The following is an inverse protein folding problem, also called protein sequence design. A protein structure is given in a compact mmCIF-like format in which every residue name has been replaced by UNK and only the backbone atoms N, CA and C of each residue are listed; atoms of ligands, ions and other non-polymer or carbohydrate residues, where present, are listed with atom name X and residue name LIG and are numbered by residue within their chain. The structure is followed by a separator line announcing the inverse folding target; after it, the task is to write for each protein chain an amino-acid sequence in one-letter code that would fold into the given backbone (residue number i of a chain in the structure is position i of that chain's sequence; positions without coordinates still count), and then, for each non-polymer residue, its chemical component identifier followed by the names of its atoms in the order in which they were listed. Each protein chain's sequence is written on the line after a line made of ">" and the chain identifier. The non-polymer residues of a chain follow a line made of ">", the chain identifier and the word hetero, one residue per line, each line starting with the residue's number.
data_IF_728029797482
#
_entry.id   IF_728029797482
#
_cell.length_a   1.000
_cell.length_b   1.000
_cell.length_c   1.000
_cell.angle_alpha   90.00
_cell.angle_beta   90.00
_cell.angle_gamma   90.00
#
_symmetry.space_group_name_H-M   'P 1'
#
loop_
_entity.id
_entity.type
_entity.pdbx_description
1 polymer ?
#
# COMPACT_ATOMS: atom_id res chain seq x y z
N UNK A 1 -4.98 -33.64 -9.29
CA UNK A 1 -5.84 -32.93 -8.53
C UNK A 1 -4.59 -31.44 -8.07
N UNK A 2 -4.77 -30.52 -7.94
CA UNK A 2 -3.98 -29.09 -7.85
C UNK A 2 -4.11 -28.72 -6.76
N UNK A 3 -2.86 -28.62 -5.89
CA UNK A 3 -2.54 -28.16 -5.51
C UNK A 3 -1.64 -26.70 -4.95
N UNK A 4 -1.88 -25.83 -4.38
CA UNK A 4 -1.36 -24.58 -4.00
C UNK A 4 -1.02 -24.03 -2.78
N UNK A 5 0.32 -23.32 -2.22
CA UNK A 5 0.33 -22.97 -1.11
C UNK A 5 0.25 -21.55 -0.90
N UNK A 6 -0.06 -21.15 -0.59
CA UNK A 6 -0.76 -19.77 -0.42
C UNK A 6 -0.30 -18.77 1.08
N UNK A 7 0.04 -17.30 0.90
CA UNK A 7 0.67 -16.59 2.20
C UNK A 7 0.59 -15.16 2.20
N UNK A 8 0.90 -14.67 3.06
CA UNK A 8 0.97 -12.83 3.43
C UNK A 8 2.46 -12.57 3.48
N UNK A 9 2.52 -10.97 2.18
CA UNK A 9 3.31 -10.78 2.57
C UNK A 9 3.30 -9.03 2.40
N UNK A 10 3.86 -8.55 1.35
CA UNK A 10 4.30 -6.77 0.98
C UNK A 10 5.00 -7.28 -0.56
N UNK A 11 3.98 -6.14 -0.87
CA UNK A 11 4.48 -5.70 -2.47
C UNK A 11 4.45 -7.12 -3.03
N UNK A 12 6.06 -6.86 -4.14
CA UNK A 12 6.02 -7.68 -4.95
C UNK A 12 7.64 -8.46 -4.50
N UNK A 13 7.43 -10.24 -4.97
CA UNK A 13 8.42 -10.84 -4.54
C UNK A 13 8.42 -11.96 -5.84
N UNK A 14 9.54 -11.74 -6.34
CA UNK A 14 10.17 -12.64 -7.88
C UNK A 14 10.62 -14.16 -7.31
N UNK A 15 10.80 -15.02 -8.08
CA UNK A 15 10.76 -16.37 -7.93
C UNK A 15 12.02 -16.36 -7.55
N UNK A 16 12.82 -16.09 -8.06
CA UNK A 16 14.37 -15.93 -7.29
C UNK A 16 14.43 -15.39 -6.12
N UNK A 17 14.49 -14.43 -5.70
CA UNK A 17 14.54 -13.99 -4.34
C UNK A 17 13.61 -15.12 -3.33
N UNK A 18 12.49 -16.08 -3.64
CA UNK A 18 12.41 -17.30 -2.66
C UNK A 18 12.94 -18.55 -2.95
N UNK A 19 14.40 -18.44 -4.06
CA UNK A 19 15.05 -19.53 -4.38
C UNK A 19 15.43 -20.19 -2.91
N UNK A 20 15.94 -19.75 -2.08
CA UNK A 20 15.93 -20.04 -0.76
C UNK A 20 15.55 -21.10 -0.22
N UNK A 21 14.23 -20.86 0.06
CA UNK A 21 13.03 -21.47 0.51
C UNK A 21 12.99 -23.03 0.17
N UNK A 22 13.37 -23.84 0.92
CA UNK A 22 13.81 -25.32 0.72
C UNK A 22 12.27 -25.46 0.28
N UNK A 23 12.25 -25.56 -0.66
CA UNK A 23 10.71 -26.44 -1.65
C UNK A 23 10.41 -27.70 -1.82
N UNK A 24 9.88 -28.32 -1.58
CA UNK A 24 9.78 -30.16 -1.72
C UNK A 24 10.27 -30.18 -3.36
N UNK A 25 10.13 -31.42 -3.78
CA UNK A 25 10.57 -31.67 -5.05
C UNK A 25 9.15 -32.22 -5.65
N UNK A 26 8.81 -31.43 -6.66
CA UNK A 26 7.33 -30.95 -7.56
C UNK A 26 6.83 -30.21 -6.88
N UNK A 27 7.20 -28.97 -6.99
CA UNK A 27 6.32 -27.80 -6.44
C UNK A 27 6.90 -26.93 -8.17
N UNK A 28 6.05 -25.67 -8.77
CA UNK A 28 6.60 -24.94 -9.77
C UNK A 28 6.03 -23.75 -8.69
N UNK A 29 7.43 -23.10 -8.77
CA UNK A 29 7.66 -21.99 -8.21
C UNK A 29 6.63 -20.40 -8.89
N UNK A 30 6.13 -19.52 -8.46
CA UNK A 30 5.65 -18.32 -9.64
C UNK A 30 5.66 -17.15 -8.85
N UNK A 31 5.82 -16.65 -8.99
CA UNK A 31 6.15 -14.89 -8.39
C UNK A 31 4.87 -14.81 -7.39
N UNK A 32 5.03 -13.85 -6.50
CA UNK A 32 4.01 -13.55 -5.38
C UNK A 32 3.76 -12.09 -5.78
N UNK A 33 2.59 -11.95 -6.23
CA UNK A 33 2.00 -10.59 -6.05
C UNK A 33 0.83 -10.09 -4.54
N UNK A 34 1.89 -9.87 -3.39
CA UNK A 34 0.91 -9.70 -2.54
C UNK A 34 0.19 -8.19 -2.30
N UNK A 35 0.64 -7.01 -2.93
CA UNK A 35 0.11 -5.99 -3.01
C UNK A 35 -1.05 -5.72 -3.84
N UNK A 36 -2.44 -5.63 -3.14
CA UNK A 36 -3.66 -5.04 -3.85
C UNK A 36 -3.58 -4.23 -5.08
N UNK A 37 -2.97 -3.30 -4.83
CA UNK A 37 -2.57 -2.12 -5.49
C UNK A 37 -1.53 -2.34 -6.94
N UNK A 38 -2.00 -2.39 -7.90
CA UNK A 38 -2.00 -2.93 -9.36
C UNK A 38 -0.60 -2.00 -10.05
N UNK A 39 -1.45 -0.46 -10.11
CA UNK A 39 -0.51 0.81 -10.64
C UNK A 39 -1.10 2.04 -10.17
N UNK A 40 -0.12 3.32 -10.12
CA UNK A 40 -0.10 4.18 -9.44
C UNK A 40 -0.05 5.25 -10.54
N UNK A 41 -0.33 5.92 -10.83
CA UNK A 41 0.33 7.70 -11.34
C UNK A 41 -0.25 8.58 -10.73
N UNK A 42 0.52 9.79 -10.91
CA UNK A 42 0.02 10.76 -10.01
C UNK A 42 1.08 12.11 -10.68
N UNK A 43 -0.14 13.22 -10.84
CA UNK A 43 0.63 14.55 -11.73
C UNK A 43 0.37 15.38 -10.46
N UNK A 44 1.20 16.52 -10.15
CA UNK A 44 1.16 17.69 -9.90
C UNK A 44 0.86 19.13 -10.32
N UNK A 45 -0.17 19.83 -10.65
CA UNK A 45 -0.71 21.09 -11.67
C UNK A 45 -0.70 22.18 -10.54
N UNK A 46 -0.36 23.43 -11.02
CA UNK A 46 -0.96 24.41 -10.63
C UNK A 46 -2.33 24.91 -10.65
N UNK A 47 -2.65 25.21 -9.60
CA UNK A 47 -3.83 26.33 -9.25
C UNK A 47 -4.06 27.07 -9.32
N UNK A 48 -4.21 27.84 -9.64
CA UNK A 48 -5.21 29.31 -9.11
C UNK A 48 -6.23 29.46 -8.31
N UNK A 49 -6.29 29.98 -7.39
CA UNK A 49 -7.40 30.13 -6.44
C UNK A 49 -7.69 31.37 -6.18
N UNK A 50 -8.94 32.37 -7.28
CA UNK A 50 -8.77 33.82 -7.07
C UNK A 50 -7.69 34.34 -7.75
N UNK A 51 -6.96 35.06 -6.76
CA UNK A 51 -6.03 35.73 -6.92
C UNK A 51 -4.65 35.41 -6.67
N UNK A 52 -4.56 34.09 -5.33
CA UNK A 52 -3.74 33.20 -5.20
C UNK A 52 -3.22 32.45 -6.45
N UNK A 53 -1.45 32.42 -6.54
CA UNK A 53 -1.76 31.20 -7.38
C UNK A 53 -0.40 30.17 -6.74
N UNK A 54 -0.12 30.03 -5.78
CA UNK A 54 0.63 29.68 -4.73
C UNK A 54 0.06 28.06 -4.72
N UNK A 55 -1.02 27.22 -4.89
CA UNK A 55 -1.45 26.10 -4.63
C UNK A 55 -1.30 25.31 -6.04
N UNK A 56 -0.90 23.53 -5.11
CA UNK A 56 -0.90 22.45 -5.93
C UNK A 56 -2.18 21.69 -6.02
N UNK A 57 -2.01 21.39 -7.25
CA UNK A 57 -3.39 20.08 -7.09
C UNK A 57 -2.74 18.74 -7.70
N UNK A 58 -2.55 18.11 -6.50
CA UNK A 58 -2.20 16.56 -7.11
C UNK A 58 -3.35 15.77 -7.63
N UNK A 59 -3.02 15.49 -8.60
CA UNK A 59 -4.13 14.09 -9.05
C UNK A 59 -3.82 12.94 -9.06
N UNK A 60 -4.12 12.12 -8.31
CA UNK A 60 -3.80 10.54 -8.50
C UNK A 60 -4.79 9.35 -9.44
N UNK A 61 -4.24 8.63 -10.01
CA UNK A 61 -4.60 7.69 -10.98
C UNK A 61 -4.71 6.23 -10.30
N UNK A 62 -4.71 5.36 -9.45
CA UNK A 62 -4.77 4.23 -9.05
C UNK A 62 -5.52 3.20 -9.38
N UNK A 63 -5.53 1.86 -10.03
CA UNK A 63 -5.75 0.37 -10.10
C UNK A 63 -5.74 -0.41 -9.12
N UNK A 64 -6.13 -0.78 -8.63
CA UNK A 64 -6.73 -2.21 -7.75
C UNK A 64 -7.31 -3.33 -7.96
N UNK A 65 -6.59 -4.29 -7.52
CA UNK A 65 -7.44 -5.96 -7.59
C UNK A 65 -8.71 -5.70 -7.22
N UNK A 66 -9.37 -5.13 -7.03
CA UNK A 66 -10.57 -5.20 -6.41
C UNK A 66 -10.82 -5.70 -4.74
N UNK A 67 -9.92 -6.35 -4.22
CA UNK A 67 -9.57 -6.96 -3.29
C UNK A 67 -10.25 -5.73 -1.88
N UNK A 68 -9.52 -4.14 -2.55
CA UNK A 68 -9.78 -3.04 -1.12
C UNK A 68 -10.06 -2.09 -2.66
N UNK A 69 -11.26 -1.15 -1.99
CA UNK A 69 -11.21 0.21 -3.38
C UNK A 69 -9.54 0.92 -3.30
N UNK A 70 -9.46 1.96 -4.39
CA UNK A 70 -8.56 2.99 -4.20
C UNK A 70 -8.45 3.88 -3.05
N UNK A 71 -9.68 4.10 -2.35
CA UNK A 71 -9.67 5.30 -1.47
C UNK A 71 -9.30 4.44 0.10
N UNK A 72 -9.90 3.55 0.26
CA UNK A 72 -9.13 2.22 1.35
C UNK A 72 -7.77 2.26 1.05
N UNK A 73 -7.25 2.21 0.26
CA UNK A 73 -5.55 1.80 0.33
C UNK A 73 -4.71 2.92 0.16
N UNK A 74 -5.79 4.46 -0.34
CA UNK A 74 -5.01 5.58 -0.03
C UNK A 74 -5.08 5.99 1.41
N UNK A 75 -5.82 5.66 2.35
CA UNK A 75 -6.27 5.44 3.65
C UNK A 75 -5.11 4.86 4.64
N UNK A 76 -4.89 3.64 4.26
CA UNK A 76 -3.80 2.66 4.66
C UNK A 76 -2.39 3.16 4.64
N UNK A 77 -2.76 4.02 2.84
CA UNK A 77 -0.99 4.15 3.14
C UNK A 77 -0.97 5.16 4.10
N UNK A 78 -1.58 6.13 4.11
CA UNK A 78 -1.57 7.37 4.93
C UNK A 78 -1.51 6.87 6.59
N UNK A 79 -1.99 6.19 7.02
CA UNK A 79 -1.84 5.79 8.40
C UNK A 79 -0.51 4.86 8.48
N UNK A 80 -0.13 4.55 7.69
CA UNK A 80 1.45 3.44 7.66
C UNK A 80 2.82 5.05 7.81
N UNK A 81 2.30 5.55 6.85
CA UNK A 81 3.06 7.21 6.63
C UNK A 81 3.10 7.52 8.19
N UNK A 82 1.82 8.34 8.16
CA UNK A 82 1.69 8.98 9.71
C UNK A 82 2.70 7.96 10.96
N UNK A 83 2.19 6.79 11.03
CA UNK A 83 2.86 5.81 11.96
C UNK A 83 4.71 6.11 11.90
N UNK A 84 5.01 6.29 10.94
CA UNK A 84 6.36 6.40 10.58
C UNK A 84 7.05 7.58 11.18
N UNK A 85 6.34 8.85 10.51
CA UNK A 85 6.82 9.82 10.84
C UNK A 85 6.58 10.05 12.47
N UNK A 86 5.76 9.55 13.39
CA UNK A 86 5.47 9.70 14.47
C UNK A 86 6.23 9.30 15.32
N UNK A 87 7.32 8.24 14.66
CA UNK A 87 8.87 8.09 15.11
C UNK A 87 9.72 9.27 15.11
N UNK A 88 9.68 9.71 14.24
CA UNK A 88 10.57 10.83 14.10
C UNK A 88 10.07 12.47 14.85
N UNK A 89 8.97 12.68 14.73
CA UNK A 89 8.47 14.20 15.52
C UNK A 89 8.39 13.45 16.43
N UNK A 90 8.89 12.74 18.03
CA UNK A 90 9.14 12.89 19.03
C UNK A 90 7.60 12.93 20.05
N UNK A 91 6.69 12.56 19.39
CA UNK A 91 5.51 13.23 19.68
C UNK A 91 4.63 11.28 20.36
N UNK A 92 4.72 10.87 21.87
CA UNK A 92 4.12 10.21 22.00
C UNK A 92 3.11 10.40 21.79
N UNK A 93 1.81 10.61 20.77
CA UNK A 93 0.95 10.62 20.50
C UNK A 93 0.32 9.41 19.87
N UNK A 94 0.30 8.23 20.59
CA UNK A 94 -0.45 6.83 20.38
C UNK A 94 -1.66 7.17 19.97
N UNK A 95 -2.47 7.13 18.30
CA UNK A 95 -3.32 7.37 17.71
C UNK A 95 -4.62 6.42 19.09
N UNK A 96 -5.39 7.20 20.30
CA UNK A 96 -5.79 6.95 21.15
C UNK A 96 -7.30 6.38 19.98
N UNK A 97 -7.17 4.91 20.02
CA UNK A 97 -8.19 4.16 19.57
C UNK A 97 -9.35 4.51 20.25
N UNK A 98 -10.77 5.56 19.67
CA UNK A 98 -11.52 5.86 20.17
C UNK A 98 -12.18 4.60 20.49
N UNK A 99 -12.82 4.29 21.88
CA UNK A 99 -13.12 3.40 22.43
C UNK A 99 -14.42 3.77 22.04
N UNK A 100 -15.85 2.51 21.26
CA UNK A 100 -16.48 2.62 21.83
C UNK A 100 -17.97 4.22 21.13
N UNK A 101 -18.70 3.73 20.64
CA UNK A 101 -20.33 4.30 20.54
C UNK A 101 -20.80 3.71 18.95
N UNK A 102 -21.84 3.19 18.22
CA UNK A 102 -22.59 1.83 19.14
C UNK A 102 -22.65 0.81 17.89
#
# INVERSE_FOLDING_TARGET
>A
ELEALAETGYGYVQTEERANEETEVNWIKLDALYSPVRAIAFRVEPVRIGEITNYDRVVMDIETNGVISPEEAVKASTEILMKHFSLLGGTSAAPETGAENE
#
